data_IF_364405835750
#
_entry.id   IF_364405835750
#
_cell.length_a   1.000
_cell.length_b   1.000
_cell.length_c   1.000
_cell.angle_alpha   90.00
_cell.angle_beta   90.00
_cell.angle_gamma   90.00
#
_symmetry.space_group_name_H-M   'P 1'
#
loop_
_entity.id
_entity.type
_entity.pdbx_description
1 polymer ?
#
# COMPACT_ATOMS: atom_id res chain seq x y z
N UNK A 1 -6.32 1.10 -23.49
CA UNK A 1 -7.65 -0.13 -23.12
C UNK A 1 -8.03 0.78 -21.71
N UNK A 2 -9.21 1.08 -21.75
CA UNK A 2 -9.69 1.73 -20.07
C UNK A 2 -10.40 0.91 -19.48
N UNK A 3 -10.14 0.58 -18.33
CA UNK A 3 -10.67 0.08 -17.21
C UNK A 3 -11.37 0.93 -16.06
N UNK A 4 -12.33 -0.06 -15.67
CA UNK A 4 -13.38 0.91 -14.51
C UNK A 4 -13.09 -0.13 -13.02
N UNK A 5 -11.91 0.98 -12.05
CA UNK A 5 -11.79 0.37 -10.98
C UNK A 5 -12.80 0.82 -10.01
N UNK A 6 -13.34 -0.45 -9.21
CA UNK A 6 -13.66 -0.08 -7.84
C UNK A 6 -12.89 -0.34 -6.71
N UNK A 7 -12.23 0.73 -6.13
CA UNK A 7 -11.69 0.85 -4.86
C UNK A 7 -12.40 0.57 -3.66
N UNK A 8 -11.06 -0.07 -2.58
CA UNK A 8 -11.99 -0.70 -1.50
C UNK A 8 -12.68 0.01 -0.67
N UNK A 9 -12.44 1.57 -1.16
CA UNK A 9 -13.75 2.50 -0.22
C UNK A 9 -14.76 2.97 -1.08
N UNK A 10 -14.85 2.34 -2.27
CA UNK A 10 -15.94 2.80 -2.98
C UNK A 10 -15.35 3.77 -3.91
N UNK A 11 -14.47 4.57 -3.86
CA UNK A 11 -14.09 5.56 -5.04
C UNK A 11 -13.66 4.10 -6.16
N UNK A 12 -14.44 5.01 -7.18
CA UNK A 12 -14.78 3.78 -8.45
C UNK A 12 -14.34 5.34 -9.32
N UNK A 13 -13.66 5.04 -10.63
CA UNK A 13 -13.18 5.85 -11.87
C UNK A 13 -12.52 5.10 -13.43
N UNK A 14 -12.50 5.22 -14.13
CA UNK A 14 -11.31 4.95 -15.22
C UNK A 14 -10.41 5.22 -15.20
N UNK A 15 -9.19 3.72 -15.45
CA UNK A 15 -8.39 4.28 -15.40
C UNK A 15 -7.32 3.52 -16.96
N UNK A 16 -6.37 4.00 -16.88
CA UNK A 16 -5.35 3.21 -17.80
C UNK A 16 -3.52 3.13 -17.29
N UNK A 17 -3.68 1.88 -18.39
CA UNK A 17 -2.43 1.64 -18.30
C UNK A 17 -1.20 2.70 -17.98
N UNK A 18 0.05 2.68 -17.81
CA UNK A 18 1.27 3.60 -17.86
C UNK A 18 1.57 3.61 -19.46
N UNK A 19 2.36 4.80 -20.20
CA UNK A 19 2.99 5.29 -21.52
C UNK A 19 4.21 5.44 -20.80
N UNK A 20 4.73 5.39 -22.29
CA UNK A 20 6.53 5.95 -22.34
C UNK A 20 6.91 7.54 -21.75
N UNK A 21 5.64 8.33 -21.73
CA UNK A 21 5.68 9.45 -21.13
C UNK A 21 5.68 9.82 -19.07
N UNK A 22 5.14 8.67 -18.65
CA UNK A 22 4.75 7.77 -17.40
C UNK A 22 6.48 7.33 -16.78
N UNK A 23 7.44 7.24 -17.82
CA UNK A 23 8.90 6.46 -17.69
C UNK A 23 9.54 8.01 -17.18
N UNK A 24 9.31 9.21 -17.23
CA UNK A 24 9.92 10.44 -16.79
C UNK A 24 9.80 10.15 -15.06
N UNK A 25 8.15 9.85 -14.79
CA UNK A 25 7.71 9.65 -13.52
C UNK A 25 8.76 8.95 -12.53
N UNK A 26 8.90 7.72 -13.32
CA UNK A 26 9.55 6.83 -13.21
C UNK A 26 11.19 6.76 -12.67
N UNK A 27 11.71 7.43 -13.41
CA UNK A 27 13.22 8.05 -13.37
C UNK A 27 13.46 8.64 -12.53
N UNK A 28 12.22 9.57 -12.00
CA UNK A 28 12.78 10.60 -11.18
C UNK A 28 13.15 10.54 -9.43
N UNK A 29 14.12 10.77 -9.82
CA UNK A 29 14.75 10.41 -8.21
C UNK A 29 14.61 11.26 -7.18
N UNK A 30 13.80 12.10 -7.13
CA UNK A 30 13.23 13.43 -6.41
C UNK A 30 11.95 12.68 -6.08
N UNK A 31 11.62 12.67 -6.67
CA UNK A 31 9.57 12.18 -6.86
C UNK A 31 9.85 10.68 -5.77
N UNK A 32 11.18 10.07 -6.19
CA UNK A 32 11.09 8.98 -5.18
C UNK A 32 11.51 9.13 -3.90
N UNK A 33 12.76 10.23 -3.72
CA UNK A 33 13.13 10.61 -2.61
C UNK A 33 11.91 11.35 -1.48
N UNK A 34 11.01 11.80 -2.45
CA UNK A 34 10.10 13.12 -1.44
C UNK A 34 8.45 12.01 -1.02
N UNK A 35 8.54 10.54 -1.99
CA UNK A 35 7.29 9.87 -1.66
C UNK A 35 6.07 10.43 -2.48
N UNK A 36 6.70 11.56 -3.60
CA UNK A 36 5.72 12.02 -4.65
C UNK A 36 5.73 11.27 -6.12
N UNK A 37 6.66 10.24 -6.21
CA UNK A 37 6.35 9.32 -7.50
C UNK A 37 5.15 8.52 -7.51
N UNK A 38 4.44 7.82 -6.84
CA UNK A 38 3.12 7.35 -6.60
C UNK A 38 2.15 8.09 -7.04
N UNK A 39 1.88 9.04 -6.05
CA UNK A 39 0.84 10.67 -6.22
C UNK A 39 0.80 11.26 -7.83
N UNK A 40 1.92 11.06 -8.75
CA UNK A 40 2.12 11.46 -9.63
C UNK A 40 1.61 10.09 -10.57
N UNK A 41 2.23 9.81 -10.04
CA UNK A 41 1.26 8.28 -11.65
C UNK A 41 0.04 8.01 -11.26
N UNK A 42 -0.13 7.98 -9.91
CA UNK A 42 -1.74 7.69 -9.92
C UNK A 42 -2.57 8.70 -10.58
N UNK A 43 -2.35 10.26 -10.03
CA UNK A 43 -2.85 11.31 -10.94
C UNK A 43 -2.78 10.98 -12.76
N UNK A 44 -1.39 10.80 -12.85
CA UNK A 44 -1.41 10.73 -14.80
C UNK A 44 -2.38 9.67 -15.04
N UNK A 45 -2.34 8.19 -14.21
CA UNK A 45 -2.75 7.01 -15.12
C UNK A 45 -4.80 7.20 -14.73
N UNK A 46 -5.46 8.32 -13.76
CA UNK A 46 -6.61 8.22 -13.71
C UNK A 46 -6.75 8.89 -14.43
N UNK A 47 -8.14 8.81 -15.71
CA UNK A 47 -8.79 9.46 -16.15
C UNK A 47 -10.11 10.27 -15.68
N UNK A 48 -10.92 9.45 -15.58
CA UNK A 48 -12.35 10.05 -15.04
C UNK A 48 -13.32 9.14 -13.95
N UNK A 49 -13.05 10.10 -12.83
CA UNK A 49 -14.29 9.59 -11.53
C UNK A 49 -15.38 9.05 -11.97
N UNK A 50 -15.70 8.64 -11.60
CA UNK A 50 -17.12 8.31 -11.77
C UNK A 50 -18.06 8.38 -10.54
N UNK A 51 -17.44 7.48 -9.87
CA UNK A 51 -18.02 7.94 -7.99
C UNK A 51 -17.34 8.30 -6.97
N UNK A 52 -16.94 9.31 -6.21
CA UNK A 52 -16.13 9.79 -5.37
C UNK A 52 -15.80 8.96 -4.12
N UNK A 53 -17.05 8.10 -4.01
CA UNK A 53 -16.68 6.91 -2.62
C UNK A 53 -16.77 7.80 -1.26
N UNK A 54 -16.11 7.55 -0.22
CA UNK A 54 -15.79 8.68 0.71
C UNK A 54 -15.32 10.32 0.62
N UNK A 55 -15.09 10.51 -0.77
CA UNK A 55 -14.15 11.56 -0.72
C UNK A 55 -15.24 12.74 -1.04
N UNK A 56 -14.71 13.69 -0.73
CA UNK A 56 -15.31 15.09 -1.10
C UNK A 56 -14.26 16.22 -2.02
N UNK A 57 -13.90 15.45 -3.24
CA UNK A 57 -13.62 16.84 -4.27
C UNK A 57 -14.35 17.39 -5.15
N UNK A 58 -15.84 17.27 -5.09
CA UNK A 58 -16.57 18.15 -5.94
C UNK A 58 -16.43 17.99 -7.07
N UNK A 59 -16.00 19.19 -7.69
CA UNK A 59 -15.68 19.12 -9.37
C UNK A 59 -14.38 19.07 -9.60
N UNK A 60 -13.49 18.93 -8.62
CA UNK A 60 -11.94 19.15 -8.66
C UNK A 60 -11.28 18.06 -9.16
N UNK A 61 -10.13 17.83 -10.28
CA UNK A 61 -9.67 16.49 -9.79
C UNK A 61 -9.55 15.76 -8.60
N UNK A 62 -9.22 14.43 -8.60
CA UNK A 62 -9.02 13.70 -7.40
C UNK A 62 -7.53 14.46 -6.71
N UNK A 63 -7.99 14.64 -5.37
CA UNK A 63 -6.51 14.51 -4.37
C UNK A 63 -5.89 13.34 -4.37
N UNK A 64 -5.12 12.99 -4.91
CA UNK A 64 -4.45 11.68 -4.32
C UNK A 64 -3.79 11.58 -2.83
N UNK A 65 -3.88 13.13 -2.13
CA UNK A 65 -3.12 12.74 -1.08
C UNK A 65 -3.85 12.57 -0.11
N UNK A 66 -5.58 13.16 -0.24
CA UNK A 66 -6.45 12.61 0.74
C UNK A 66 -7.16 11.45 0.36
N UNK A 67 -6.36 10.50 -0.38
CA UNK A 67 -7.12 9.04 -0.77
C UNK A 67 -6.81 8.31 0.21
N UNK A 68 -6.79 7.40 0.73
CA UNK A 68 -6.83 6.30 1.73
C UNK A 68 -5.63 5.14 0.74
N UNK A 69 -4.58 4.84 1.85
CA UNK A 69 -3.59 4.11 1.72
C UNK A 69 -3.73 2.66 1.06
N UNK A 70 -4.92 2.40 1.32
CA UNK A 70 -5.44 1.05 0.72
C UNK A 70 -6.24 1.23 -1.12
N UNK A 71 -6.89 2.48 -0.95
CA UNK A 71 -7.18 2.93 -2.35
C UNK A 71 -6.24 3.11 -3.35
N UNK A 72 -5.05 3.91 -2.99
CA UNK A 72 -4.18 3.91 -3.58
C UNK A 72 -3.08 2.87 -4.02
N UNK A 73 -2.97 2.13 -3.15
CA UNK A 73 -2.55 0.79 -3.49
C UNK A 73 -2.84 0.05 -4.05
N UNK A 74 -4.31 -0.17 -4.57
CA UNK A 74 -5.33 -0.74 -4.91
C UNK A 74 -5.37 -0.19 -6.32
N UNK A 75 -5.70 1.20 -6.64
CA UNK A 75 -5.04 1.85 -7.86
C UNK A 75 -3.93 1.54 -8.35
N UNK A 76 -2.65 1.26 -8.12
CA UNK A 76 -1.16 1.24 -8.17
C UNK A 76 -1.40 -0.39 -8.80
N UNK A 77 -2.05 -1.18 -8.00
CA UNK A 77 -2.01 -2.40 -8.97
C UNK A 77 -2.89 -2.30 -10.13
N UNK A 78 -3.52 -1.95 -10.13
CA UNK A 78 -4.79 -2.24 -11.52
C UNK A 78 -3.95 -1.63 -12.32
N UNK A 79 -3.04 -0.36 -12.59
CA UNK A 79 -2.11 0.70 -13.09
C UNK A 79 -1.35 -0.76 -13.84
N UNK A 80 -0.53 -1.24 -12.84
CA UNK A 80 0.54 -2.39 -12.96
C UNK A 80 0.25 -3.32 -13.84
N UNK A 81 -1.35 -3.74 -13.60
CA UNK A 81 -2.04 -5.12 -14.39
C UNK A 81 -2.01 -4.60 -15.77
N UNK A 82 -2.51 -3.30 -15.94
CA UNK A 82 -2.92 -2.58 -17.10
C UNK A 82 -2.16 -2.65 -18.18
N UNK A 83 -0.63 -2.30 -17.67
CA UNK A 83 0.44 -1.72 -18.14
C UNK A 83 1.20 -3.35 -18.97
N UNK A 84 1.19 -3.95 -18.00
CA UNK A 84 2.38 -5.61 -18.63
C UNK A 84 1.31 -6.83 -18.50
N UNK A 85 0.42 -6.54 -18.12
CA UNK A 85 -0.60 -7.84 -18.17
C UNK A 85 -1.07 -8.22 -16.34
N UNK A 86 -1.87 -8.55 -15.99
CA UNK A 86 -2.12 -9.39 -14.50
C UNK A 86 -1.03 -9.88 -14.13
N UNK A 87 -0.22 -11.09 -14.35
CA UNK A 87 0.88 -11.82 -14.11
C UNK A 87 2.14 -11.16 -13.36
N UNK A 88 2.43 -11.29 -12.09
CA UNK A 88 3.40 -10.39 -11.76
C UNK A 88 4.43 -11.70 -11.19
N UNK A 89 5.98 -11.75 -12.12
CA UNK A 89 6.45 -12.80 -11.64
C UNK A 89 7.56 -12.36 -10.95
N UNK A 90 8.32 -12.78 -9.74
CA UNK A 90 9.11 -12.45 -8.83
C UNK A 90 9.61 -14.02 -8.43
N UNK A 91 10.94 -13.49 -7.23
CA UNK A 91 11.51 -14.63 -7.00
C UNK A 91 12.05 -14.13 -5.42
N UNK A 92 12.12 -15.19 -4.33
CA UNK A 92 12.22 -15.45 -2.83
C UNK A 92 13.28 -15.88 -2.39
N UNK A 93 14.03 -15.79 -1.29
CA UNK A 93 14.59 -17.15 -0.71
C UNK A 93 13.96 -17.97 -0.01
N UNK A 94 14.26 -19.47 -0.15
CA UNK A 94 13.46 -20.44 0.87
C UNK A 94 14.11 -19.74 2.30
N UNK A 95 13.04 -20.23 3.16
CA UNK A 95 13.47 -19.34 4.90
C UNK A 95 13.97 -20.84 5.26
N UNK A 96 14.08 -22.23 4.36
CA UNK A 96 14.41 -23.35 5.07
C UNK A 96 16.31 -23.81 4.64
N UNK A 97 15.48 -23.90 3.51
CA UNK A 97 17.09 -24.52 2.25
C UNK A 97 17.57 -23.03 2.22
N UNK A 98 17.55 -22.13 1.61
CA UNK A 98 18.24 -20.99 1.12
C UNK A 98 17.95 -21.29 -0.62
N UNK A 99 17.07 -21.90 -1.04
CA UNK A 99 16.71 -22.21 -2.94
C UNK A 99 15.66 -21.43 -3.26
N UNK A 100 16.41 -20.58 -4.09
CA UNK A 100 15.51 -19.57 -4.85
C UNK A 100 14.03 -20.18 -5.25
N UNK A 101 12.87 -19.31 -5.19
CA UNK A 101 12.02 -19.89 -5.37
C UNK A 101 11.32 -18.65 -6.64
N UNK A 102 10.85 -19.04 -7.69
CA UNK A 102 10.07 -18.45 -8.40
C UNK A 102 8.95 -18.82 -8.75
N UNK A 103 8.29 -17.74 -8.33
CA UNK A 103 6.41 -17.55 -7.96
C UNK A 103 6.19 -16.42 -9.35
N UNK A 104 4.82 -17.02 -9.44
CA UNK A 104 3.88 -15.73 -9.90
C UNK A 104 2.63 -15.51 -9.91
N UNK A 105 2.22 -14.44 -9.70
CA UNK A 105 0.64 -14.36 -9.35
C UNK A 105 -0.03 -13.26 -10.19
N UNK A 106 -1.59 -13.30 -9.93
CA UNK A 106 -2.25 -12.52 -10.47
C UNK A 106 -2.91 -11.56 -9.59
N UNK A 107 -2.16 -10.43 -10.08
CA UNK A 107 -2.35 -9.25 -9.33
C UNK A 107 -3.84 -8.75 -9.63
N UNK A 108 -4.58 -8.94 -10.19
CA UNK A 108 -6.30 -8.51 -10.40
C UNK A 108 -6.55 -9.86 -8.90
N UNK A 109 -6.70 -10.78 -8.76
CA UNK A 109 -7.08 -12.10 -7.83
C UNK A 109 -6.30 -12.06 -6.70
N UNK A 110 -5.78 -10.97 -5.89
CA UNK A 110 -5.43 -10.68 -4.76
C UNK A 110 -6.49 -10.12 -3.93
N UNK A 111 -6.41 -10.91 -2.42
CA UNK A 111 -7.71 -10.62 -1.45
C UNK A 111 -8.16 -8.80 -1.44
N UNK A 112 -9.49 -8.52 -1.81
CA UNK A 112 -9.21 -7.01 -0.94
C UNK A 112 -9.97 -7.08 0.37
N UNK A 113 -10.14 -6.46 0.96
CA UNK A 113 -10.69 -5.68 2.06
C UNK A 113 -11.68 -4.67 1.85
N UNK A 114 -12.96 -4.82 1.37
CA UNK A 114 -13.84 -3.34 1.58
C UNK A 114 -13.35 -2.32 2.68
N UNK A 115 -13.75 -1.17 2.44
CA UNK A 115 -14.22 -0.27 4.01
C UNK A 115 -15.27 -0.61 4.46
N UNK A 116 -15.20 -0.48 5.65
CA UNK A 116 -16.60 -1.30 6.18
C UNK A 116 -17.50 0.30 6.59
N UNK A 117 -18.91 -0.43 6.71
CA UNK A 117 -19.86 0.88 6.72
C UNK A 117 -19.30 1.48 7.89
N UNK A 118 -19.61 0.95 8.88
CA UNK A 118 -18.90 1.62 10.13
C UNK A 118 -17.59 3.15 9.95
N UNK A 119 -16.48 2.41 9.18
CA UNK A 119 -15.45 2.52 9.13
C UNK A 119 -15.08 3.99 7.84
N UNK A 120 -16.29 3.99 6.95
CA UNK A 120 -16.60 4.64 5.99
C UNK A 120 -17.21 6.00 6.68
N UNK A 121 -18.17 5.54 7.80
CA UNK A 121 -19.09 7.20 8.32
C UNK A 121 -18.05 7.49 9.57
N UNK A 122 -16.93 7.20 9.78
CA UNK A 122 -15.91 7.23 10.73
C UNK A 122 -14.97 8.36 10.08
N UNK A 123 -14.56 7.99 8.56
CA UNK A 123 -13.67 8.58 7.62
C UNK A 123 -14.60 9.52 7.12
N UNK A 124 -15.36 9.46 6.51
CA UNK A 124 -16.65 10.93 6.27
C UNK A 124 -16.47 11.80 7.34
N UNK A 125 -16.45 11.32 8.56
CA UNK A 125 -16.29 12.42 9.93
C UNK A 125 -15.85 12.84 10.59
N UNK A 126 -14.31 12.73 9.85
CA UNK A 126 -13.47 13.50 10.18
C UNK A 126 -12.02 12.49 10.23
N UNK A 127 -12.30 11.12 9.64
CA UNK A 127 -11.52 10.25 10.00
C UNK A 127 -10.56 10.29 11.44
N UNK A 128 -11.49 10.11 12.51
CA UNK A 128 -11.26 9.88 13.48
C UNK A 128 -11.55 8.81 13.84
N UNK A 129 -11.28 7.98 14.51
CA UNK A 129 -12.00 6.33 15.16
C UNK A 129 -11.01 6.48 16.41
N UNK A 130 -11.97 5.92 17.54
CA UNK A 130 -11.66 5.50 19.39
C UNK A 130 -11.73 3.95 19.40
N UNK A 131 -10.96 3.95 20.12
CA UNK A 131 -10.43 2.82 21.39
C UNK A 131 -9.96 2.78 22.31
N UNK A 132 -10.17 1.46 23.52
CA UNK A 132 -9.59 1.91 24.73
C UNK A 132 -8.81 1.12 25.02
N UNK A 133 -7.81 1.47 25.40
CA UNK A 133 -6.38 0.42 25.82
C UNK A 133 -6.69 -0.57 27.23
N UNK A 134 -6.66 -1.99 26.51
CA UNK A 134 -6.66 -2.77 27.96
C UNK A 134 -6.15 -2.55 29.09
N UNK A 135 -4.80 -2.72 29.03
CA UNK A 135 -3.94 -2.62 30.09
C UNK A 135 -4.05 -1.02 30.68
N UNK A 136 -3.32 -0.20 30.35
CA UNK A 136 -4.05 1.58 30.56
C UNK A 136 -5.09 2.30 30.76
N UNK A 137 -6.26 1.07 30.15
CA UNK A 137 -7.47 1.63 30.91
C UNK A 137 -7.74 3.09 29.97
N UNK A 138 -6.94 3.97 29.18
CA UNK A 138 -6.88 5.46 28.47
C UNK A 138 -7.60 5.22 27.56
N UNK A 139 -8.65 5.98 26.85
CA UNK A 139 -9.10 6.22 25.37
C UNK A 139 -8.45 6.97 24.62
N UNK A 140 -8.05 5.92 23.36
CA UNK A 140 -7.06 6.67 22.71
C UNK A 140 -8.13 6.90 21.35
N UNK A 141 -7.66 7.88 20.03
CA UNK A 141 -8.15 8.23 19.04
C UNK A 141 -7.29 8.50 18.28
N UNK A 142 -7.54 7.44 16.76
CA UNK A 142 -6.47 7.20 15.43
C UNK A 142 -7.13 7.49 14.48
N UNK A 143 -6.41 7.53 13.35
CA UNK A 143 -6.83 7.59 11.78
C UNK A 143 -6.53 6.86 10.58
N UNK A 144 -7.20 6.42 9.54
CA UNK A 144 -6.74 5.18 8.43
C UNK A 144 -5.63 6.34 8.01
N UNK A 145 -4.81 6.15 7.35
CA UNK A 145 -3.85 6.56 6.73
C UNK A 145 -3.96 6.80 5.37
N UNK A 146 -3.75 7.85 4.64
CA UNK A 146 -3.75 8.78 3.22
C UNK A 146 -2.24 9.02 2.43
N UNK A 147 -2.77 9.42 1.41
CA UNK A 147 -1.22 9.82 0.94
C UNK A 147 -0.44 10.87 1.50
N UNK A 148 -1.17 11.56 2.15
CA UNK A 148 -0.27 13.03 2.63
C UNK A 148 0.26 12.06 3.78
N UNK A 149 -0.20 11.28 4.46
CA UNK A 149 0.84 10.44 5.62
C UNK A 149 1.69 9.33 4.71
N UNK A 150 1.67 8.83 4.04
CA UNK A 150 2.21 7.95 3.07
C UNK A 150 3.50 8.92 2.80
N UNK A 151 3.49 9.88 2.29
CA UNK A 151 4.72 10.75 1.40
C UNK A 151 5.73 11.20 3.18
N UNK A 152 5.01 11.51 4.26
CA UNK A 152 6.17 11.69 5.21
C UNK A 152 6.54 10.56 6.32
N UNK A 153 6.33 9.01 5.80
CA UNK A 153 6.58 8.14 6.79
C UNK A 153 8.26 7.17 6.29
N UNK A 154 8.88 7.35 4.60
CA UNK A 154 10.30 7.91 4.54
C UNK A 154 11.04 8.41 5.38
N UNK A 155 10.29 9.72 5.50
CA UNK A 155 11.56 10.93 6.29
C UNK A 155 11.90 10.49 7.44
N UNK A 156 10.72 9.95 8.49
CA UNK A 156 10.11 9.41 9.77
C UNK A 156 11.41 8.25 9.55
N UNK A 157 10.84 7.13 9.13
CA UNK A 157 12.10 6.08 9.44
C UNK A 157 13.24 6.03 9.05
N UNK A 158 13.99 7.25 7.89
CA UNK A 158 15.21 7.26 8.15
C UNK A 158 15.59 7.80 9.16
N UNK A 159 14.85 8.83 9.96
CA UNK A 159 15.17 9.26 11.40
C UNK A 159 15.10 8.45 12.70
N UNK A 160 14.53 7.45 12.19
CA UNK A 160 14.55 6.32 13.40
C UNK A 160 14.10 4.83 13.31
N UNK A 161 15.00 4.63 12.87
CA UNK A 161 15.10 3.09 11.89
C UNK A 161 14.66 1.84 12.95
N UNK A 162 15.46 2.21 13.92
CA UNK A 162 15.20 1.07 15.08
C UNK A 162 13.78 1.31 15.94
N UNK A 163 12.60 2.04 15.80
CA UNK A 163 11.59 2.64 16.36
C UNK A 163 10.76 2.13 15.78
N UNK A 164 10.19 0.99 15.14
CA UNK A 164 9.39 1.06 13.70
C UNK A 164 7.91 0.69 14.30
N UNK A 165 7.68 0.22 15.61
CA UNK A 165 6.37 -0.08 16.31
C UNK A 165 5.92 1.57 16.83
N UNK A 166 6.90 2.24 17.55
CA UNK A 166 6.64 3.59 18.27
C UNK A 166 6.06 4.32 17.22
N UNK A 167 6.89 4.57 15.99
CA UNK A 167 6.81 5.64 14.82
C UNK A 167 5.50 5.02 14.14
N UNK A 168 5.21 3.81 13.90
CA UNK A 168 3.57 3.29 13.62
C UNK A 168 2.49 4.26 14.03
N UNK A 169 2.54 3.84 15.86
CA UNK A 169 1.59 3.93 16.61
C UNK A 169 1.72 5.85 16.77
N UNK A 170 2.56 6.47 16.77
CA UNK A 170 2.89 7.85 16.48
C UNK A 170 1.91 8.59 15.94
N UNK A 171 2.09 8.01 14.75
CA UNK A 171 1.86 8.48 13.51
C UNK A 171 0.07 8.12 12.98
N UNK A 172 -0.32 7.13 13.82
CA UNK A 172 -1.81 6.79 13.59
C UNK A 172 -2.49 7.28 14.33
N UNK A 173 -1.84 7.38 15.50
CA UNK A 173 -2.90 8.03 16.61
C UNK A 173 -2.66 9.78 16.58
N UNK A 174 -3.90 10.12 16.97
CA UNK A 174 -3.99 11.76 16.82
C UNK A 174 -3.93 12.05 17.96
N UNK A 175 -4.91 11.35 19.01
CA UNK A 175 -4.81 11.82 20.35
C UNK A 175 -4.98 10.93 21.31
N UNK A 176 -4.62 11.49 22.62
CA UNK A 176 -4.98 10.13 23.79
C UNK A 176 -5.15 10.98 25.00
N UNK A 177 -6.44 10.31 25.56
CA UNK A 177 -7.38 11.04 26.41
C UNK A 177 -6.51 11.57 28.22
N UNK A 178 -6.12 12.17 28.60
CA UNK A 178 -5.43 13.15 29.12
C UNK A 178 -4.22 13.75 28.82
N UNK A 179 -3.89 13.31 27.88
CA UNK A 179 -1.91 13.57 27.65
C UNK A 179 -2.21 14.50 26.89
N UNK A 180 -1.38 15.50 26.92
CA UNK A 180 -0.92 16.37 26.03
C UNK A 180 0.12 16.06 24.92
N UNK A 181 -0.04 16.72 23.83
CA UNK A 181 -0.24 16.46 22.56
C UNK A 181 1.48 16.33 22.25
N UNK A 182 2.22 17.51 23.25
CA UNK A 182 3.67 17.07 23.64
C UNK A 182 4.60 16.10 24.00
N UNK A 183 3.56 15.39 24.39
CA UNK A 183 3.70 14.28 25.21
C UNK A 183 3.48 12.70 25.15
N UNK A 184 2.12 12.47 24.06
CA UNK A 184 1.74 11.63 23.17
C UNK A 184 2.61 10.72 22.62
N UNK A 185 3.93 11.09 22.48
CA UNK A 185 4.91 10.29 21.88
C UNK A 185 5.71 9.41 23.04
N UNK A 186 5.96 10.51 24.11
CA UNK A 186 6.63 9.93 25.56
C UNK A 186 5.88 8.55 25.92
N UNK A 187 4.09 8.85 25.82
CA UNK A 187 2.85 8.02 26.51
C UNK A 187 3.12 6.47 25.40
N UNK A 188 3.13 7.12 24.13
CA UNK A 188 2.96 5.63 23.37
C UNK A 188 4.42 4.91 23.41
N UNK A 189 5.88 5.42 23.94
CA UNK A 189 6.93 4.67 23.94
C UNK A 189 6.68 3.65 25.54
N UNK A 190 5.92 4.41 26.07
CA UNK A 190 6.04 3.32 27.57
C UNK A 190 4.71 2.41 27.58
N UNK A 191 4.06 2.73 26.36
CA UNK A 191 2.90 1.28 26.60
C UNK A 191 3.23 0.04 26.90
N UNK A 192 2.85 -0.96 27.03
CA UNK A 192 2.78 -2.10 27.36
C UNK A 192 2.51 -2.97 25.93
N UNK A 193 3.63 -4.07 25.71
CA UNK A 193 3.97 -4.28 24.37
C UNK A 193 2.02 -5.08 24.65
N UNK A 194 1.44 -5.38 25.07
CA UNK A 194 -0.44 -5.48 24.81
C UNK A 194 -0.83 -4.55 24.81
N UNK A 195 -0.96 -3.40 24.63
CA UNK A 195 -1.32 -2.36 24.69
C UNK A 195 -1.12 -1.91 23.06
N UNK A 196 0.32 -2.13 22.35
CA UNK A 196 0.71 -1.48 21.78
C UNK A 196 -0.16 -3.29 20.17
N UNK A 197 0.57 -3.78 20.55
CA UNK A 197 -0.58 -4.76 19.93
C UNK A 197 -2.12 -4.91 19.37
N UNK A 198 -2.56 -4.41 20.40
CA UNK A 198 -3.82 -4.53 20.49
C UNK A 198 -4.51 -2.83 19.76
N UNK A 199 -3.52 -1.96 20.04
CA UNK A 199 -3.91 -0.54 18.99
C UNK A 199 -3.95 -0.98 17.50
N UNK A 200 -2.29 -2.04 17.14
CA UNK A 200 -2.13 -2.63 15.73
C UNK A 200 -3.75 -3.41 15.11
N UNK A 201 -4.07 -4.04 16.06
CA UNK A 201 -5.04 -4.97 15.75
C UNK A 201 -6.22 -3.90 15.49
N UNK A 202 -6.50 -2.74 15.80
CA UNK A 202 -7.70 -2.23 15.89
C UNK A 202 -7.66 -1.43 14.73
N UNK A 203 -6.16 -0.67 14.16
CA UNK A 203 -5.84 -0.17 13.01
C UNK A 203 -6.51 -1.13 11.85
N UNK A 204 -6.06 -2.45 11.99
CA UNK A 204 -5.96 -3.27 11.02
C UNK A 204 -7.81 -3.95 10.96
N UNK A 205 -8.48 -3.89 12.50
CA UNK A 205 -9.62 -4.15 11.87
C UNK A 205 -10.71 -3.31 11.04
N UNK A 206 -10.15 -1.93 11.32
CA UNK A 206 -10.99 -0.88 10.57
C UNK A 206 -10.18 -0.23 9.08
N UNK A 207 -9.15 -0.64 8.99
CA UNK A 207 -8.40 -0.32 7.23
C UNK A 207 -9.31 -0.87 6.57
N UNK A 208 -8.75 -0.61 5.32
CA UNK A 208 -9.46 -0.96 4.12
C UNK A 208 -7.90 -1.55 2.79
N UNK A 209 -8.39 -2.35 2.17
CA UNK A 209 -7.03 -2.41 0.84
C UNK A 209 -6.99 -3.42 0.12
N UNK A 210 -5.54 -3.87 -0.21
CA UNK A 210 -5.48 -5.42 -0.58
C UNK A 210 -4.22 -6.63 0.11
N UNK A 211 -4.70 -7.34 0.74
CA UNK A 211 -4.30 -8.25 1.34
C UNK A 211 -2.81 -8.75 0.00
N UNK A 212 -1.67 -8.72 0.44
CA UNK A 212 -0.05 -8.50 -0.28
C UNK A 212 0.59 -10.07 -0.08
N UNK A 213 -0.39 -10.67 1.55
CA UNK A 213 0.22 -11.64 1.97
C UNK A 213 -0.22 -13.01 1.36
N UNK A 214 1.04 -13.76 0.82
CA UNK A 214 0.95 -14.97 -0.13
C UNK A 214 1.64 -16.08 0.44
N UNK A 215 0.91 -17.27 0.43
CA UNK A 215 1.81 -18.07 0.23
C UNK A 215 2.81 -19.01 -0.82
N UNK A 216 3.83 -19.10 -0.45
CA UNK A 216 4.63 -19.89 -1.54
C UNK A 216 5.49 -21.25 -0.99
N UNK A 217 5.49 -21.98 -1.55
CA UNK A 217 5.74 -23.44 -1.79
C UNK A 217 7.39 -23.47 -2.28
N UNK A 218 7.98 -24.11 -1.33
CA UNK A 218 9.49 -24.07 -1.90
C UNK A 218 9.70 -25.75 -3.09
N UNK A 219 10.13 -25.58 -4.08
CA UNK A 219 10.24 -26.82 -4.98
C UNK A 219 10.77 -27.72 -4.38
N UNK A 220 12.13 -27.04 -3.95
CA UNK A 220 13.20 -28.17 -3.60
C UNK A 220 12.99 -29.11 -1.95
N UNK A 221 12.29 -28.37 -1.01
CA UNK A 221 12.19 -28.61 -0.33
C UNK A 221 11.17 -28.75 0.62
N UNK A 222 9.68 -28.31 -0.22
CA UNK A 222 8.42 -28.09 0.18
C UNK A 222 8.17 -27.07 1.50
N UNK A 223 8.88 -26.17 1.98
CA UNK A 223 8.39 -25.81 2.74
C UNK A 223 7.15 -24.68 2.54
N UNK A 224 6.35 -24.40 3.00
CA UNK A 224 4.93 -23.65 2.52
C UNK A 224 5.49 -22.24 3.42
N UNK A 225 5.62 -21.02 2.87
CA UNK A 225 6.09 -19.85 3.90
C UNK A 225 5.07 -19.04 3.39
N UNK A 226 5.08 -18.20 4.31
CA UNK A 226 4.16 -16.69 3.88
C UNK A 226 5.02 -15.58 3.73
N UNK A 227 4.96 -14.80 2.38
CA UNK A 227 5.72 -13.50 2.40
C UNK A 227 4.65 -12.76 1.58
N UNK A 228 5.24 -11.25 1.71
CA UNK A 228 4.65 -9.77 1.48
C UNK A 228 4.88 -10.05 -0.02
N UNK A 229 3.94 -9.39 -0.42
CA UNK A 229 4.53 -9.52 -2.01
C UNK A 229 5.19 -8.12 -2.55
N UNK A 230 6.69 -8.82 -2.76
CA UNK A 230 7.85 -7.78 -3.03
C UNK A 230 7.53 -6.37 -3.85
N UNK A 231 7.13 -5.52 -3.83
CA UNK A 231 7.45 -4.13 -4.64
C UNK A 231 8.17 -3.52 -4.62
N UNK A 232 9.62 -4.02 -5.34
CA UNK A 232 10.36 -3.48 -5.87
C UNK A 232 10.80 -2.42 -6.65
N UNK A 233 11.95 -1.90 -8.03
CA UNK A 233 11.63 -1.54 -9.19
C UNK A 233 11.16 -2.42 -10.14
N UNK A 234 11.69 -3.64 -10.15
CA UNK A 234 10.97 -4.77 -10.97
C UNK A 234 9.42 -4.53 -11.27
N UNK A 235 8.88 -3.98 -10.18
CA UNK A 235 7.43 -3.62 -10.01
C UNK A 235 7.25 -3.26 -11.09
N UNK A 236 7.93 -2.01 -11.20
CA UNK A 236 6.79 -0.86 -12.33
C UNK A 236 7.88 -1.01 -13.52
N UNK A 237 9.08 -1.52 -13.60
CA UNK A 237 9.85 -2.12 -14.65
C UNK A 237 10.50 -3.31 -14.77
N UNK A 238 9.96 -4.22 -15.54
CA UNK A 238 10.27 -5.60 -15.62
C UNK A 238 11.46 -5.70 -16.38
N UNK A 239 12.79 -5.10 -16.38
CA UNK A 239 13.80 -5.63 -16.54
C UNK A 239 14.47 -6.69 -17.27
N UNK A 240 14.02 -7.85 -16.41
CA UNK A 240 14.35 -8.86 -16.58
C UNK A 240 13.34 -10.08 -17.69
N UNK A 241 12.30 -9.58 -17.17
CA UNK A 241 11.12 -10.18 -18.76
C UNK A 241 11.54 -9.73 -19.82
N UNK A 242 11.73 -8.51 -20.22
CA UNK A 242 12.31 -7.95 -21.48
C UNK A 242 13.67 -8.54 -22.44
N UNK A 243 14.74 -8.66 -21.00
CA UNK A 243 15.58 -9.36 -21.71
C UNK A 243 15.37 -10.41 -21.76
N UNK A 244 14.69 -11.42 -21.25
CA UNK A 244 14.09 -12.76 -22.13
C UNK A 244 13.30 -12.88 -22.70
N UNK A 245 12.31 -11.80 -22.97
CA UNK A 245 11.83 -12.10 -24.06
C UNK A 245 12.34 -11.84 -25.40
N UNK A 246 13.50 -11.11 -25.42
CA UNK A 246 14.64 -11.07 -26.21
C UNK A 246 15.27 -12.04 -26.86
N UNK A 247 15.57 -12.85 -25.59
CA UNK A 247 16.42 -14.19 -25.94
C UNK A 247 15.40 -15.26 -26.72
N UNK A 248 14.03 -15.05 -26.17
CA UNK A 248 12.94 -15.79 -26.71
C UNK A 248 13.06 -15.67 -28.44
N UNK A 249 13.03 -14.75 -28.76
CA UNK A 249 12.80 -13.92 -30.09
C UNK A 249 14.28 -14.27 -30.81
N UNK A 250 15.29 -13.73 -29.74
CA UNK A 250 16.54 -14.68 -31.09
C UNK A 250 16.85 -16.29 -31.12
N UNK A 251 16.09 -16.80 -30.18
CA UNK A 251 16.30 -18.40 -29.83
C UNK A 251 15.26 -18.87 -31.25
N UNK A 252 14.11 -18.09 -31.49
CA UNK A 252 13.42 -18.54 -32.62
C UNK A 252 13.56 -17.84 -33.96
N UNK A 253 14.48 -16.99 -34.61
CA UNK A 253 14.56 -16.69 -35.84
C UNK A 253 15.57 -17.53 -36.47
N UNK A 254 14.66 -18.33 -37.42
CA UNK A 254 15.52 -19.36 -38.47
C UNK A 254 16.46 -18.26 -39.40
N UNK A 255 17.29 -19.47 -39.43
CA UNK A 255 18.43 -18.87 -40.15
C UNK A 255 17.73 -18.79 -42.01
#
# INVERSE_FOLDING_TARGET
MVAIARCPSGLTGHLRGMRVREERVLADRRLAKSGGQIEELLAACWETTVDPGPYAFGDKPIDWAAVLQGDRFFTLLNIRALTYGPDYGFSVSCRNCRARIEWEVDLTKLPVRPLSYESRAAFIGGNRFETTLPDAGTRVWFKLLTGDDERKLPALQRAAPDRLLSSVLTFRVLEVEGVDPKDKRAFLEDLTLRDADFLVDEFDRVDCGVDTTIEVECTECREVQDIDLPFDSAFFLPGKERTARRKARSASSPT
#
